data_IF_254066932862
#
_entry.id   IF_254066932862
#
_cell.length_a   1.000
_cell.length_b   1.000
_cell.length_c   1.000
_cell.angle_alpha   90.00
_cell.angle_beta   90.00
_cell.angle_gamma   90.00
#
_symmetry.space_group_name_H-M   'P 1'
#
loop_
_entity.id
_entity.type
_entity.pdbx_description
1 polymer ?
#
# COMPACT_ATOMS: atom_id res chain seq x y z
N UNK A 1 16.63 -72.22 65.05
CA UNK A 1 14.66 -72.84 65.42
C UNK A 1 14.06 -72.44 64.45
N UNK A 2 13.10 -73.05 64.17
CA UNK A 2 12.44 -73.49 62.15
C UNK A 2 11.17 -72.95 62.87
N UNK A 3 10.19 -72.91 61.91
CA UNK A 3 8.88 -72.62 61.34
C UNK A 3 8.42 -70.90 61.41
N UNK A 4 7.56 -70.93 60.08
CA UNK A 4 7.45 -71.60 58.88
C UNK A 4 6.69 -70.63 57.73
N UNK A 5 6.54 -71.08 56.65
CA UNK A 5 5.86 -71.23 55.92
C UNK A 5 4.41 -70.66 55.20
N UNK A 6 3.91 -69.51 55.08
CA UNK A 6 3.46 -70.36 53.97
C UNK A 6 3.62 -68.76 52.26
N UNK A 7 3.89 -69.30 51.45
CA UNK A 7 3.28 -69.55 49.63
C UNK A 7 1.85 -69.39 49.74
N UNK A 8 1.75 -68.10 48.50
CA UNK A 8 1.21 -68.09 47.24
C UNK A 8 0.74 -67.05 46.24
N UNK A 9 1.77 -66.77 45.23
CA UNK A 9 1.10 -66.64 43.84
C UNK A 9 0.47 -65.16 43.60
N UNK A 10 1.45 -64.94 42.85
CA UNK A 10 1.15 -64.03 41.23
C UNK A 10 -0.50 -63.80 40.99
N UNK A 11 -0.97 -63.03 40.71
CA UNK A 11 -1.89 -62.41 39.37
C UNK A 11 -1.59 -60.73 39.00
N UNK A 12 -1.11 -60.48 37.96
CA UNK A 12 -1.82 -59.23 36.70
C UNK A 12 -1.62 -57.84 37.54
N UNK A 13 -0.74 -57.33 36.72
CA UNK A 13 -0.78 -55.85 36.07
C UNK A 13 -2.03 -55.35 36.17
N UNK A 14 -1.72 -54.07 36.84
CA UNK A 14 -2.94 -52.88 36.14
C UNK A 14 -1.88 -51.79 35.68
N UNK A 15 -1.34 -51.94 34.47
CA UNK A 15 -0.74 -50.47 33.54
C UNK A 15 -1.22 -49.47 33.82
N UNK A 16 -0.60 -48.14 34.58
CA UNK A 16 -1.30 -46.82 34.98
C UNK A 16 -1.18 -46.27 33.55
N UNK A 17 -2.80 -46.00 33.00
CA UNK A 17 -3.01 -45.32 31.65
C UNK A 17 -3.85 -43.90 32.39
N UNK A 18 -3.24 -43.22 32.81
CA UNK A 18 -3.22 -41.59 32.80
C UNK A 18 -3.04 -41.30 31.84
N UNK A 19 -4.10 -39.65 31.04
CA UNK A 19 -4.31 -39.59 29.97
C UNK A 19 -3.06 -38.76 29.25
N UNK A 20 -3.00 -39.59 27.80
CA UNK A 20 -2.46 -38.77 26.40
C UNK A 20 -3.38 -38.81 25.79
N UNK A 21 -4.30 -37.67 26.01
CA UNK A 21 -5.25 -36.84 24.80
C UNK A 21 -3.56 -36.05 23.97
N UNK A 22 -2.79 -36.94 23.57
CA UNK A 22 -1.89 -36.14 22.44
C UNK A 22 -2.60 -35.61 21.39
N UNK A 23 -3.69 -34.55 21.60
CA UNK A 23 -3.92 -33.51 20.57
C UNK A 23 -2.32 -33.27 20.18
N UNK A 24 -2.56 -33.61 18.60
CA UNK A 24 -1.39 -33.13 17.69
C UNK A 24 -2.04 -31.49 17.61
N UNK A 25 -1.24 -30.58 18.84
CA UNK A 25 -1.22 -29.34 18.82
C UNK A 25 0.08 -29.10 17.96
N UNK A 26 0.14 -29.60 16.40
CA UNK A 26 1.69 -29.08 15.47
C UNK A 26 0.63 -27.79 15.70
N UNK A 27 0.92 -26.60 16.64
CA UNK A 27 1.37 -25.10 16.59
C UNK A 27 2.75 -25.02 15.65
N UNK A 28 2.32 -25.01 14.28
CA UNK A 28 3.41 -24.38 13.23
C UNK A 28 3.34 -22.67 14.12
N UNK A 29 3.84 -22.20 14.22
CA UNK A 29 4.04 -21.22 14.94
C UNK A 29 4.11 -20.13 13.32
N UNK A 30 3.27 -19.84 13.60
CA UNK A 30 2.81 -19.53 12.17
C UNK A 30 3.51 -17.77 12.30
N UNK A 31 4.25 -17.71 11.23
CA UNK A 31 5.34 -16.92 11.27
C UNK A 31 4.49 -15.63 10.53
N UNK A 32 4.95 -14.37 11.70
CA UNK A 32 4.05 -12.43 11.72
C UNK A 32 4.79 -12.39 9.99
N UNK A 33 4.15 -12.62 8.72
CA UNK A 33 4.55 -12.13 7.87
C UNK A 33 3.80 -10.46 7.29
N UNK A 34 3.72 -10.36 5.73
CA UNK A 34 3.16 -8.91 5.54
C UNK A 34 2.45 -9.09 4.38
N UNK A 35 1.70 -8.34 4.16
CA UNK A 35 1.07 -7.80 2.66
C UNK A 35 0.91 -5.79 2.60
N UNK A 36 1.08 -5.56 0.98
CA UNK A 36 1.04 -4.17 1.26
C UNK A 36 -0.02 -3.71 0.44
N UNK A 37 -1.14 -2.72 0.80
CA UNK A 37 -1.50 -1.91 0.32
C UNK A 37 -1.16 -0.94 0.06
N UNK A 38 -1.52 -0.28 -1.35
CA UNK A 38 -1.36 1.48 -1.69
C UNK A 38 -2.54 1.53 -1.96
N UNK A 39 -2.75 2.76 -1.41
CA UNK A 39 -3.51 3.94 -1.84
C UNK A 39 -2.90 5.71 -2.21
N UNK A 40 -3.47 6.43 -3.45
CA UNK A 40 -3.58 7.25 -3.24
C UNK A 40 -4.12 8.46 -3.39
N UNK A 41 -3.82 9.56 -3.00
CA UNK A 41 -4.61 11.05 -2.73
C UNK A 41 -3.62 11.88 -3.84
N UNK A 42 -4.97 12.28 -4.60
CA UNK A 42 -4.40 13.70 -5.21
C UNK A 42 -5.17 14.99 -4.60
N UNK A 43 -3.63 16.24 -4.65
CA UNK A 43 -4.11 17.41 -4.07
C UNK A 43 -3.71 18.19 -4.92
N UNK A 44 -3.82 19.77 -4.76
CA UNK A 44 -2.96 20.84 -5.10
C UNK A 44 -2.88 21.68 -4.34
N UNK A 45 -1.77 22.38 -4.37
CA UNK A 45 -1.36 23.24 -3.89
C UNK A 45 -2.18 24.30 -3.93
N UNK A 46 -1.98 25.28 -2.34
CA UNK A 46 -3.00 26.37 -2.51
C UNK A 46 -2.64 27.66 -3.37
N UNK A 47 -1.82 27.70 -4.28
CA UNK A 47 -1.66 28.45 -4.97
C UNK A 47 -1.49 27.83 -6.78
N UNK A 48 -1.64 26.98 -6.94
CA UNK A 48 -1.88 26.12 -7.84
C UNK A 48 -3.00 26.74 -9.07
N UNK A 49 -2.48 26.51 -10.48
CA UNK A 49 -3.46 27.68 -11.58
C UNK A 49 -5.07 26.92 -11.70
N UNK A 50 -5.23 25.77 -10.94
CA UNK A 50 -6.67 25.10 -11.21
C UNK A 50 -7.17 26.41 -10.04
N UNK A 51 -7.34 26.29 -9.07
CA UNK A 51 -8.09 27.32 -8.32
C UNK A 51 -7.95 28.50 -8.17
N UNK A 52 -7.35 29.42 -9.41
CA UNK A 52 -7.94 31.11 -9.67
C UNK A 52 -8.69 30.85 -10.68
N UNK A 53 -8.42 29.95 -11.76
CA UNK A 53 -9.66 29.87 -13.07
C UNK A 53 -10.88 28.77 -12.88
N UNK A 54 -10.85 27.81 -11.95
CA UNK A 54 -11.46 26.26 -12.40
C UNK A 54 -11.79 25.80 -10.90
N UNK A 55 -12.40 26.73 -10.23
CA UNK A 55 -13.50 26.58 -9.30
C UNK A 55 -14.45 25.48 -9.22
N UNK A 56 -14.98 24.31 -9.08
CA UNK A 56 -15.88 23.89 -9.12
C UNK A 56 -16.19 23.07 -10.87
N UNK A 57 -15.08 23.74 -11.37
CA UNK A 57 -14.96 22.90 -12.66
C UNK A 57 -15.02 21.71 -12.86
N UNK A 58 -15.32 20.90 -13.52
CA UNK A 58 -14.93 19.29 -13.50
C UNK A 58 -13.52 19.07 -14.94
N UNK A 59 -13.22 17.50 -14.50
CA UNK A 59 -11.94 17.39 -15.08
C UNK A 59 -11.78 15.71 -14.71
N UNK A 60 -10.55 15.41 -15.36
CA UNK A 60 -9.61 14.41 -15.34
C UNK A 60 -8.56 14.03 -14.82
N UNK A 61 -8.19 12.91 -14.67
CA UNK A 61 -6.59 12.84 -14.12
C UNK A 61 -6.48 11.21 -14.42
N UNK A 62 -5.33 11.09 -15.01
CA UNK A 62 -4.60 9.75 -15.44
C UNK A 62 -3.13 10.12 -15.02
N UNK A 63 -2.62 8.93 -13.75
CA UNK A 63 -1.49 8.59 -14.10
C UNK A 63 -0.68 7.12 -14.28
N UNK A 64 0.95 7.08 -14.35
CA UNK A 64 1.00 5.82 -14.57
C UNK A 64 2.21 6.11 -13.17
N UNK A 65 1.78 4.58 -12.38
CA UNK A 65 2.55 3.98 -11.21
C UNK A 65 3.53 2.72 -11.32
N UNK A 66 4.61 3.24 -11.99
CA UNK A 66 5.53 2.08 -11.41
C UNK A 66 6.01 1.55 -10.27
N UNK A 67 5.38 -0.01 -10.27
CA UNK A 67 5.34 -0.33 -9.18
C UNK A 67 6.45 -1.89 -8.89
N UNK A 68 7.37 -2.13 -7.62
CA UNK A 68 7.95 -3.30 -8.18
C UNK A 68 7.61 -4.05 -6.64
N UNK A 69 7.34 -4.84 -5.87
CA UNK A 69 7.25 -5.73 -4.84
C UNK A 69 7.89 -7.09 -5.08
N UNK A 70 8.84 -7.06 -4.53
CA UNK A 70 9.96 -8.02 -4.78
C UNK A 70 9.80 -8.93 -3.05
N UNK A 71 9.47 -9.97 -3.19
CA UNK A 71 9.11 -10.76 -1.99
C UNK A 71 9.65 -12.13 -2.70
N UNK A 72 9.66 -13.31 -1.77
CA UNK A 72 10.19 -14.67 -2.30
C UNK A 72 8.71 -15.31 -2.84
N UNK A 73 7.18 -14.56 -2.30
CA UNK A 73 5.99 -15.21 -2.10
C UNK A 73 5.31 -14.52 -2.81
N UNK A 74 5.49 -13.21 -3.34
CA UNK A 74 5.10 -12.16 -4.50
C UNK A 74 5.97 -11.49 -5.03
N UNK A 75 6.03 -11.72 -6.42
CA UNK A 75 7.14 -10.90 -7.07
C UNK A 75 6.13 -10.25 -7.90
N UNK A 76 5.88 -9.02 -7.54
CA UNK A 76 5.00 -7.91 -8.51
C UNK A 76 6.27 -6.80 -9.50
N UNK A 77 6.15 -7.28 -10.34
CA UNK A 77 6.64 -5.86 -11.14
C UNK A 77 5.75 -5.58 -12.70
N UNK A 78 5.62 -4.11 -12.45
CA UNK A 78 4.00 -3.67 -13.40
C UNK A 78 4.18 -1.92 -13.28
N UNK A 79 2.86 -1.90 -14.22
CA UNK A 79 2.56 -0.35 -14.40
C UNK A 79 1.12 -0.21 -14.15
N UNK A 80 0.69 0.34 -13.04
CA UNK A 80 -0.38 0.55 -12.56
C UNK A 80 -0.72 1.70 -13.61
N UNK A 81 -2.47 1.89 -13.85
CA UNK A 81 -2.71 3.06 -15.14
C UNK A 81 -4.16 3.91 -14.24
N UNK A 82 -3.93 4.10 -13.02
CA UNK A 82 -5.12 4.63 -12.59
C UNK A 82 -6.03 5.81 -13.33
N UNK A 83 -6.91 6.06 -13.44
CA UNK A 83 -8.35 6.61 -14.52
C UNK A 83 -9.09 7.14 -12.91
N UNK A 84 -9.30 9.14 -13.16
CA UNK A 84 -9.87 9.36 -12.09
C UNK A 84 -10.83 10.06 -13.27
N UNK A 85 -11.98 9.86 -13.58
CA UNK A 85 -12.81 11.08 -14.62
C UNK A 85 -13.86 11.66 -12.97
N UNK A 86 -14.81 12.73 -13.67
CA UNK A 86 -15.36 13.26 -13.04
C UNK A 86 -15.11 14.05 -11.72
N UNK A 87 -13.87 14.57 -12.02
CA UNK A 87 -13.01 14.94 -11.10
C UNK A 87 -13.83 16.89 -10.92
N UNK A 88 -13.84 17.25 -9.55
CA UNK A 88 -14.20 18.31 -9.39
C UNK A 88 -13.51 19.33 -8.51
N UNK A 89 -13.13 20.24 -9.25
CA UNK A 89 -12.29 21.27 -8.42
C UNK A 89 -12.83 21.49 -7.36
N UNK A 90 -12.50 21.45 -5.63
CA UNK A 90 -12.83 21.84 -5.00
C UNK A 90 -12.82 23.36 -4.13
N UNK A 91 -13.83 24.39 -3.70
CA UNK A 91 -13.68 25.33 -3.69
C UNK A 91 -12.66 26.29 -3.02
N UNK A 92 -11.88 25.55 -2.31
CA UNK A 92 -10.70 26.10 -1.51
C UNK A 92 -9.60 24.82 -1.46
N UNK A 93 -8.71 25.63 -1.37
CA UNK A 93 -7.07 24.53 -0.93
C UNK A 93 -7.45 23.81 0.10
N UNK A 94 -6.39 22.88 0.14
CA UNK A 94 -6.62 21.41 1.28
C UNK A 94 -7.64 20.70 1.63
N UNK A 95 -8.81 20.83 0.25
CA UNK A 95 -9.37 19.43 -0.18
C UNK A 95 -8.41 18.36 -1.30
N UNK A 96 -8.39 17.42 -1.31
CA UNK A 96 -8.05 16.87 -2.23
C UNK A 96 -9.34 16.90 -3.56
N UNK A 97 -8.51 16.44 -4.42
CA UNK A 97 -9.11 16.58 -5.77
C UNK A 97 -9.24 15.29 -6.19
N UNK A 98 -8.63 14.21 -5.60
CA UNK A 98 -9.16 12.68 -5.51
C UNK A 98 -8.71 11.88 -4.39
N UNK A 99 -10.08 12.19 -3.60
CA UNK A 99 -10.38 11.43 -2.18
C UNK A 99 -9.34 10.06 -2.14
N UNK A 100 -8.93 9.53 -0.75
CA UNK A 100 -8.10 8.28 -0.85
C UNK A 100 -8.75 7.35 -1.72
N UNK A 101 -8.46 6.20 -2.52
CA UNK A 101 -8.62 5.27 -3.14
C UNK A 101 -7.45 4.18 -3.23
N UNK A 102 -7.41 3.34 -3.01
CA UNK A 102 -7.13 2.04 -3.43
C UNK A 102 -6.57 1.85 -4.64
N UNK A 103 -5.14 1.86 -5.22
CA UNK A 103 -4.80 1.09 -6.03
C UNK A 103 -4.22 -0.16 -6.33
N UNK A 104 -3.59 -0.87 -5.31
CA UNK A 104 -3.35 -1.94 -5.42
C UNK A 104 -2.85 -2.62 -4.52
N UNK A 105 -2.98 -4.02 -4.04
CA UNK A 105 -3.05 -4.67 -2.84
C UNK A 105 -2.56 -6.10 -3.05
N UNK A 106 -1.58 -6.38 -1.96
CA UNK A 106 -1.19 -7.62 -2.44
C UNK A 106 -1.44 -9.17 -2.06
N UNK A 107 -1.72 -10.11 -2.81
CA UNK A 107 -2.62 -11.23 -2.97
C UNK A 107 -2.22 -12.05 -1.44
N UNK A 108 -0.94 -11.91 -1.25
CA UNK A 108 -0.27 -13.73 -1.27
C UNK A 108 0.62 -12.76 0.28
N UNK A 109 0.43 -12.99 1.51
CA UNK A 109 1.56 -12.90 2.44
C UNK A 109 2.97 -13.20 2.10
N UNK A 110 3.91 -12.45 2.26
CA UNK A 110 5.00 -13.03 2.68
C UNK A 110 6.01 -12.57 3.94
N UNK A 111 6.92 -12.64 3.68
CA UNK A 111 8.42 -12.42 4.64
C UNK A 111 8.21 -11.06 4.58
N UNK A 112 8.41 -10.37 5.77
CA UNK A 112 8.93 -8.59 5.56
C UNK A 112 10.31 -8.91 5.46
N UNK A 113 10.56 -8.18 3.93
CA UNK A 113 11.71 -7.77 3.57
C UNK A 113 11.88 -6.06 3.30
N UNK A 114 11.02 -5.31 3.35
CA UNK A 114 11.24 -4.07 3.16
C UNK A 114 9.62 -3.48 2.12
N UNK A 115 9.42 -1.92 2.12
CA UNK A 115 8.70 -1.45 1.15
C UNK A 115 8.94 -1.68 -0.27
N UNK A 116 7.66 -2.00 -1.14
CA UNK A 116 7.52 -1.99 -2.16
C UNK A 116 7.96 -0.90 -3.15
N UNK A 117 8.76 -1.10 -4.05
CA UNK A 117 9.43 0.39 -4.62
C UNK A 117 7.88 0.97 -5.81
N UNK A 118 7.65 2.11 -5.53
CA UNK A 118 6.83 2.99 -5.93
C UNK A 118 7.00 4.16 -6.32
N UNK A 119 6.74 4.58 -7.70
CA UNK A 119 6.94 6.05 -8.13
C UNK A 119 5.75 6.12 -9.46
N UNK A 120 5.41 7.34 -9.20
CA UNK A 120 4.99 7.92 -10.06
C UNK A 120 5.70 8.32 -10.90
N UNK A 121 5.27 7.96 -12.25
CA UNK A 121 6.33 8.25 -13.94
C UNK A 121 5.55 9.11 -14.31
N UNK A 122 4.20 9.59 -14.66
CA UNK A 122 3.36 10.48 -15.58
C UNK A 122 2.53 11.13 -14.50
N UNK A 123 1.79 11.60 -15.19
CA UNK A 123 0.51 12.45 -14.56
C UNK A 123 -0.10 13.44 -15.54
N UNK A 124 -1.61 13.25 -16.04
CA UNK A 124 -1.99 13.52 -17.38
C UNK A 124 -3.40 14.00 -17.22
N UNK A 125 -4.00 14.52 -17.72
CA UNK A 125 -5.48 15.22 -17.93
C UNK A 125 -5.60 16.67 -17.83
N UNK A 126 -6.83 16.97 -17.61
CA UNK A 126 -7.80 18.02 -17.91
C UNK A 126 -8.51 18.66 -16.94
N UNK A 127 -8.50 20.38 -16.58
CA UNK A 127 -9.62 20.88 -15.74
C UNK A 127 -10.48 21.21 -16.81
N UNK A 128 -11.71 21.98 -16.62
CA UNK A 128 -12.44 22.87 -17.34
C UNK A 128 -13.04 22.38 -19.07
N UNK A 129 -13.34 23.50 -19.42
CA UNK A 129 -13.71 23.03 -21.24
C UNK A 129 -13.64 23.79 -21.59
N UNK A 130 -13.56 24.13 -23.01
CA UNK A 130 -13.64 24.98 -23.99
C UNK A 130 -12.03 26.01 -24.03
N UNK A 131 -12.20 27.01 -24.22
CA UNK A 131 -11.03 28.03 -23.68
C UNK A 131 -10.46 28.24 -22.57
N UNK A 132 -11.12 27.87 -21.08
CA UNK A 132 -11.36 27.79 -19.87
C UNK A 132 -10.10 26.50 -19.96
N UNK A 133 -9.56 25.75 -20.66
CA UNK A 133 -9.44 24.36 -20.41
C UNK A 133 -7.96 24.29 -19.79
N UNK A 134 -7.45 24.10 -18.80
CA UNK A 134 -6.27 23.63 -18.54
C UNK A 134 -5.82 22.16 -18.85
N UNK A 135 -4.88 21.81 -19.66
CA UNK A 135 -4.14 20.60 -19.73
C UNK A 135 -3.37 20.75 -18.57
N UNK A 136 -3.19 19.34 -18.17
CA UNK A 136 -2.11 18.22 -17.39
C UNK A 136 -1.24 17.78 -17.80
N UNK A 137 0.09 17.63 -18.00
CA UNK A 137 0.99 16.95 -18.96
C UNK A 137 2.49 16.81 -17.84
N UNK A 138 2.42 16.34 -16.74
CA UNK A 138 3.57 16.07 -15.94
C UNK A 138 4.32 14.92 -16.37
N UNK A 139 5.30 14.85 -16.32
CA UNK A 139 6.19 13.85 -16.79
C UNK A 139 8.13 13.95 -16.00
N UNK A 140 8.32 12.21 -15.59
CA UNK A 140 9.90 12.58 -14.95
C UNK A 140 10.63 13.32 -15.97
N UNK A 141 11.76 14.23 -15.51
CA UNK A 141 12.59 14.13 -16.63
C UNK A 141 13.86 13.44 -16.27
N UNK A 142 14.53 13.39 -17.79
CA UNK A 142 15.45 12.46 -18.39
C UNK A 142 16.63 13.59 -18.08
N UNK A 143 17.97 12.81 -17.90
CA UNK A 143 18.98 13.47 -18.42
C UNK A 143 19.15 13.28 -19.75
N UNK A 144 19.67 14.40 -20.41
CA UNK A 144 19.81 14.43 -21.86
C UNK A 144 18.27 14.71 -22.80
N UNK A 145 17.32 15.16 -22.45
CA UNK A 145 15.75 15.10 -22.95
C UNK A 145 15.96 16.59 -22.27
N UNK A 146 14.86 17.32 -23.46
CA UNK A 146 14.04 18.47 -23.57
C UNK A 146 13.55 18.59 -22.20
N UNK A 147 13.44 19.49 -21.03
CA UNK A 147 12.41 19.80 -20.09
C UNK A 147 11.28 19.51 -20.41
N UNK A 148 10.59 18.72 -19.77
CA UNK A 148 9.36 18.81 -19.71
C UNK A 148 8.45 20.29 -19.55
N UNK A 149 6.89 20.51 -20.17
CA UNK A 149 6.27 21.69 -19.64
C UNK A 149 6.38 22.01 -18.74
N UNK A 150 5.77 20.67 -17.66
CA UNK A 150 5.59 20.68 -16.46
C UNK A 150 6.72 19.03 -16.08
N UNK A 151 7.16 19.57 -14.81
CA UNK A 151 8.37 18.88 -14.58
C UNK A 151 7.59 17.81 -13.42
N UNK A 152 7.53 16.68 -13.20
CA UNK A 152 6.69 15.64 -12.42
C UNK A 152 8.34 15.44 -11.41
N UNK A 153 8.45 15.54 -10.42
CA UNK A 153 9.35 15.49 -9.27
C UNK A 153 8.72 14.02 -8.30
N UNK A 154 9.27 13.17 -8.48
CA UNK A 154 8.50 11.58 -7.95
C UNK A 154 9.70 11.16 -6.51
N UNK A 155 9.13 10.49 -5.73
CA UNK A 155 9.49 9.88 -4.61
C UNK A 155 10.12 10.65 -3.36
N UNK A 156 9.55 11.94 -2.79
CA UNK A 156 9.39 13.21 -1.91
C UNK A 156 9.03 11.85 -0.89
N UNK A 157 10.17 11.72 0.06
CA UNK A 157 9.57 11.14 0.97
C UNK A 157 8.55 12.20 2.38
N UNK A 158 7.26 11.74 2.48
CA UNK A 158 6.26 12.27 3.48
C UNK A 158 6.85 11.70 4.90
N UNK A 159 6.17 12.47 5.78
CA UNK A 159 6.40 11.86 7.27
C UNK A 159 5.68 10.58 7.30
N UNK A 160 5.69 9.57 7.79
CA UNK A 160 4.86 8.35 8.65
C UNK A 160 3.60 8.91 8.92
N UNK A 161 2.54 8.40 8.51
CA UNK A 161 0.91 8.83 9.26
C UNK A 161 0.57 7.63 9.55
N UNK A 162 -0.40 7.81 10.62
CA UNK A 162 -1.94 6.38 10.64
C UNK A 162 -3.07 7.34 9.91
N UNK A 163 -4.02 6.62 9.77
CA UNK A 163 -5.41 6.51 9.49
C UNK A 163 -6.51 5.08 9.94
N UNK A 164 -7.38 5.60 9.32
CA UNK A 164 -8.62 4.37 9.52
C UNK A 164 -8.17 2.91 9.45
N UNK A 165 -6.97 2.92 8.26
CA UNK A 165 -6.54 1.77 7.95
C UNK A 165 -5.26 1.06 8.41
N UNK A 166 -4.51 2.41 9.41
CA UNK A 166 -3.53 2.04 10.03
C UNK A 166 -2.43 2.75 10.23
N UNK A 167 -0.98 2.23 10.21
CA UNK A 167 0.20 3.01 10.07
C UNK A 167 0.64 3.03 8.43
N UNK A 168 0.95 4.06 8.02
CA UNK A 168 1.39 4.15 6.23
C UNK A 168 2.96 4.83 6.26
N UNK A 169 3.54 4.89 4.95
CA UNK A 169 4.50 5.64 4.52
C UNK A 169 4.13 6.03 3.47
N UNK A 170 3.89 7.54 3.37
CA UNK A 170 3.64 8.27 2.89
C UNK A 170 4.74 8.63 1.62
N UNK A 171 4.58 8.76 0.09
CA UNK A 171 5.40 9.04 -0.94
C UNK A 171 5.07 10.28 -1.85
N UNK A 172 5.63 11.47 -2.09
CA UNK A 172 4.73 12.45 -2.72
C UNK A 172 5.13 12.36 -4.34
N UNK A 173 5.17 12.33 -5.49
CA UNK A 173 4.95 12.89 -6.90
C UNK A 173 4.37 14.02 -6.98
N UNK A 174 5.33 15.33 -7.45
CA UNK A 174 4.40 16.59 -7.27
C UNK A 174 5.25 17.19 -8.94
N UNK A 175 4.14 17.87 -9.36
CA UNK A 175 4.02 18.86 -10.44
C UNK A 175 4.60 20.15 -10.44
N UNK A 176 5.26 20.64 -11.18
CA UNK A 176 6.54 21.56 -11.02
C UNK A 176 5.28 23.41 -11.19
N UNK A 177 4.61 22.96 -12.25
CA UNK A 177 4.15 24.37 -13.20
C UNK A 177 2.16 23.97 -12.60
N UNK A 178 1.95 22.76 -13.07
CA UNK A 178 0.58 22.52 -12.36
C UNK A 178 0.49 22.46 -10.60
N UNK A 179 1.03 22.35 -10.08
CA UNK A 179 1.08 22.18 -8.87
C UNK A 179 0.22 20.75 -7.81
N UNK A 180 0.39 19.94 -8.66
CA UNK A 180 -0.41 18.93 -8.14
C UNK A 180 0.62 17.72 -7.22
N UNK A 181 -0.23 17.32 -6.64
CA UNK A 181 0.74 16.48 -5.78
C UNK A 181 0.12 15.19 -5.70
N UNK A 182 0.71 13.74 -6.10
CA UNK A 182 0.05 12.73 -6.08
C UNK A 182 0.92 11.91 -4.80
N UNK A 183 -0.30 11.72 -4.04
CA UNK A 183 0.34 11.16 -2.22
C UNK A 183 0.13 9.49 -2.60
N UNK A 184 1.04 9.04 -2.67
CA UNK A 184 1.09 7.10 -2.42
C UNK A 184 1.04 6.93 -0.98
N UNK A 185 0.57 6.06 -0.39
CA UNK A 185 0.32 5.38 1.29
C UNK A 185 0.44 4.18 1.03
N UNK A 186 1.52 4.09 1.48
CA UNK A 186 1.86 2.29 1.79
C UNK A 186 1.50 1.64 2.89
N UNK A 187 0.51 1.24 3.21
CA UNK A 187 0.43 0.24 4.72
C UNK A 187 1.00 -1.32 4.33
N UNK A 188 1.30 -1.52 5.83
CA UNK A 188 2.01 -2.62 5.55
C UNK A 188 0.77 -3.25 6.97
N UNK A 189 0.49 -4.11 6.47
CA UNK A 189 -0.92 -5.04 6.76
C UNK A 189 -0.43 -6.58 7.54
N UNK A 190 0.19 -6.97 8.49
CA UNK A 190 0.30 -7.87 9.55
C UNK A 190 -0.61 -9.35 8.64
N UNK A 191 -0.41 -10.12 8.32
CA UNK A 191 -1.27 -11.27 7.94
C UNK A 191 0.46 -12.37 8.88
N UNK A 192 -0.25 -13.85 8.66
CA UNK A 192 0.34 -15.32 8.79
C UNK A 192 0.85 -15.64 7.49
N UNK A 193 1.86 -16.41 7.36
CA UNK A 193 2.53 -17.21 6.57
C UNK A 193 2.00 -18.67 6.55
#
# INVERSE_FOLDING_TARGET
MCFGRQAARCLLALVIAGPSLMGKAAGETQQLGVRHRIDVVVSAEPDAPIFRHLREAKGELSFTVRLSANAKESRFFGMLHPNFSDIVVPDGAGKPLVRQTKLWEEEVCHQRRGLPKVTVTQLAGHFGEGDGRVEISGINRHIGLLVPPDELTPGIKLDSGSDNLGLFYGFRAQTRISRLNVDLKIYPIDCFL
#
